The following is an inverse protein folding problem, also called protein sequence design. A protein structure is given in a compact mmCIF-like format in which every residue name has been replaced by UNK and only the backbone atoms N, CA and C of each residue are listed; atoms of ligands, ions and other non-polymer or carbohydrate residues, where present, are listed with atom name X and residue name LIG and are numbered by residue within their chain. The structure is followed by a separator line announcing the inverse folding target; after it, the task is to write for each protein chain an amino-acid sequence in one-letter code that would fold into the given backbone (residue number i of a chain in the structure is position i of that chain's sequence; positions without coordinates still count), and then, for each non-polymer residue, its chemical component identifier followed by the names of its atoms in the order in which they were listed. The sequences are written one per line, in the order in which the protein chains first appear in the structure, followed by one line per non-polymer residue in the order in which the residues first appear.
data_IF_301679975882
#
_entry.id   IF_301679975882
#
_cell.length_a   1.000
_cell.length_b   1.000
_cell.length_c   1.000
_cell.angle_alpha   90.00
_cell.angle_beta   90.00
_cell.angle_gamma   90.00
#
_symmetry.space_group_name_H-M   'P 1'
#
loop_
_entity.id
_entity.type
_entity.pdbx_description
1 polymer ?
#
# COMPACT_ATOMS: atom_id res chain seq x y z
N UNK A 1 16.89 8.52 -11.68
CA UNK A 1 16.92 7.78 -9.92
C UNK A 1 15.58 7.61 -10.05
N UNK A 2 15.35 6.02 -9.31
CA UNK A 2 13.73 5.84 -9.01
C UNK A 2 13.68 5.94 -7.35
N UNK A 3 13.06 6.24 -6.86
CA UNK A 3 12.84 6.22 -5.06
C UNK A 3 12.07 5.25 -4.76
N UNK A 4 12.58 4.29 -3.75
CA UNK A 4 11.93 3.04 -3.67
C UNK A 4 10.98 3.43 -2.65
N UNK A 5 9.42 2.67 -2.39
CA UNK A 5 8.84 3.03 -1.22
C UNK A 5 7.94 1.99 -0.89
N UNK A 6 8.44 1.22 0.39
CA UNK A 6 7.62 0.28 1.09
C UNK A 6 5.69 0.16 0.72
N UNK A 7 4.91 0.24 0.15
CA UNK A 7 3.98 0.31 -0.37
C UNK A 7 2.99 -0.60 -0.63
N UNK A 8 1.55 -0.83 -0.66
CA UNK A 8 0.68 -1.11 -1.55
C UNK A 8 0.07 0.41 -2.29
N UNK A 9 0.11 0.13 -3.42
CA UNK A 9 -0.90 1.00 -4.05
C UNK A 9 -2.26 0.82 -4.91
N UNK A 10 -3.24 1.22 -4.56
CA UNK A 10 -4.67 0.79 -5.74
C UNK A 10 -5.01 1.80 -6.34
N UNK A 11 -5.80 1.42 -7.74
CA UNK A 11 -5.95 3.21 -8.12
C UNK A 11 -7.65 3.27 -8.11
N UNK A 12 -8.11 4.01 -8.16
CA UNK A 12 -9.82 4.09 -8.68
C UNK A 12 -9.96 5.50 -9.95
N UNK A 13 -10.36 4.96 -11.30
CA UNK A 13 -9.82 5.64 -12.28
C UNK A 13 -9.05 5.65 -12.38
N UNK A 14 -8.14 7.33 -12.61
CA UNK A 14 -6.86 7.91 -13.07
C UNK A 14 -6.10 7.93 -12.16
N UNK A 15 -6.22 7.84 -10.48
CA UNK A 15 -6.34 8.18 -9.37
C UNK A 15 -5.24 7.48 -8.30
N UNK A 16 -4.38 6.94 -8.21
CA UNK A 16 -3.48 6.15 -7.27
C UNK A 16 -3.54 6.73 -5.73
N UNK A 17 -3.90 5.83 -4.85
CA UNK A 17 -3.70 5.73 -3.24
C UNK A 17 -2.73 4.85 -2.84
N UNK A 18 -1.72 5.56 -2.31
CA UNK A 18 -0.59 4.98 -1.68
C UNK A 18 -0.69 4.41 -0.21
N UNK A 19 -1.28 3.36 -0.37
CA UNK A 19 -1.12 2.39 1.39
C UNK A 19 0.10 2.12 2.14
N UNK A 20 0.38 2.87 2.94
CA UNK A 20 1.90 2.59 3.76
C UNK A 20 0.92 2.22 5.23
N UNK A 21 2.36 1.84 6.24
CA UNK A 21 1.67 1.57 7.36
C UNK A 21 2.83 0.45 8.04
N UNK A 22 2.73 0.29 9.44
CA UNK A 22 4.22 -1.21 10.16
C UNK A 22 3.46 -2.61 9.20
N UNK A 23 4.55 -3.41 9.51
CA UNK A 23 4.15 -4.65 9.33
C UNK A 23 2.98 -4.71 10.01
N UNK A 24 1.82 -5.80 9.10
CA UNK A 24 0.64 -5.69 9.91
C UNK A 24 -0.30 -4.71 10.06
N UNK A 25 -0.28 -3.21 9.79
CA UNK A 25 -1.42 -2.51 9.44
C UNK A 25 -2.18 -3.03 8.82
N UNK A 26 -2.51 -3.85 7.34
CA UNK A 26 -3.07 -4.43 6.79
C UNK A 26 -3.33 -4.06 5.58
N UNK A 27 -1.90 -3.20 4.82
CA UNK A 27 -1.65 -2.66 4.18
C UNK A 27 -2.57 -3.53 2.41
N UNK A 28 -1.61 -4.94 2.46
CA UNK A 28 -2.14 -5.93 1.30
C UNK A 28 -3.61 -5.70 1.37
N UNK A 29 -4.38 -6.22 2.52
CA UNK A 29 -5.37 -6.93 2.97
C UNK A 29 -6.98 -5.92 2.20
N UNK A 30 -6.16 -4.26 2.81
CA UNK A 30 -6.95 -3.22 2.46
C UNK A 30 -6.86 -2.63 0.95
N UNK A 31 -5.75 -3.25 0.52
CA UNK A 31 -5.42 -2.98 -1.23
C UNK A 31 -6.37 -4.19 -2.07
N UNK A 32 -6.46 -5.66 -1.18
CA UNK A 32 -7.36 -6.52 -1.68
C UNK A 32 -8.86 -6.47 -1.76
N UNK A 33 -9.58 -5.71 -0.57
CA UNK A 33 -10.72 -5.12 -0.24
C UNK A 33 -11.33 -4.20 -1.52
N UNK A 34 -10.20 -3.28 -1.50
CA UNK A 34 -10.74 -2.31 -2.49
C UNK A 34 -10.26 -2.69 -3.83
N UNK A 35 -9.73 -3.71 -4.86
CA UNK A 35 -9.76 -4.61 -5.53
C UNK A 35 -11.22 -5.43 -5.50
N UNK A 36 -11.39 -5.62 -4.68
CA UNK A 36 -13.23 -6.27 -4.54
C UNK A 36 -14.26 -5.90 -4.81
N UNK A 37 -14.05 -4.03 -4.20
CA UNK A 37 -15.03 -3.03 -4.50
C UNK A 37 -14.39 -2.31 -5.97
N UNK A 38 -14.05 -2.68 -6.65
CA UNK A 38 -13.85 -2.53 -8.35
C UNK A 38 -12.51 -1.54 -8.71
N UNK A 39 -11.37 -1.43 -7.28
CA UNK A 39 -10.30 -0.46 -7.70
C UNK A 39 -9.51 -1.55 -8.65
N UNK A 40 -8.77 -0.79 -8.92
CA UNK A 40 -7.16 -1.37 -9.81
C UNK A 40 -6.14 -1.64 -8.94
N UNK A 41 -5.35 -3.01 -8.81
CA UNK A 41 -4.49 -3.00 -8.06
C UNK A 41 -3.28 -2.98 -8.71
N UNK A 42 -2.24 -1.96 -8.43
CA UNK A 42 -1.01 -1.00 -8.80
C UNK A 42 0.17 -1.79 -8.37
N UNK A 43 0.19 -1.94 -7.07
CA UNK A 43 1.49 -2.47 -6.51
C UNK A 43 0.96 -3.33 -5.08
N UNK A 44 1.24 -3.87 -4.31
CA UNK A 44 1.43 -5.13 -3.38
C UNK A 44 1.96 -4.32 -1.94
N UNK A 45 3.06 -4.32 -2.44
CA UNK A 45 4.33 -4.54 -1.46
C UNK A 45 5.62 -3.54 -1.39
N UNK A 46 5.90 -3.55 -3.10
CA UNK A 46 7.27 -2.33 -3.76
C UNK A 46 6.59 -1.86 -4.52
N UNK A 47 7.24 -0.99 -4.58
CA UNK A 47 7.14 0.35 -5.04
C UNK A 47 8.08 1.43 -5.77
N UNK A 48 8.47 2.24 -6.67
CA UNK A 48 9.13 3.04 -7.32
C UNK A 48 8.03 4.56 -7.29
N UNK A 49 9.31 5.29 -6.95
CA UNK A 49 8.58 6.72 -7.53
C UNK A 49 9.61 7.23 -8.10
N UNK A 50 8.87 7.69 -9.56
CA UNK A 50 9.53 8.64 -10.78
C UNK A 50 9.86 9.72 -10.28
N UNK A 51 11.15 10.71 -10.75
CA UNK A 51 11.11 11.71 -11.03
C UNK A 51 10.23 12.80 -11.67
N UNK A 52 8.84 12.38 -12.14
CA UNK A 52 7.78 13.05 -12.08
C UNK A 52 6.55 12.48 -11.42
N UNK A 53 6.92 12.47 -10.13
CA UNK A 53 6.34 11.43 -8.94
C UNK A 53 4.82 10.38 -9.62
N UNK A 54 5.36 9.58 -10.47
CA UNK A 54 4.84 8.49 -10.98
C UNK A 54 4.82 7.68 -9.75
N UNK A 55 4.26 6.55 -9.55
CA UNK A 55 4.38 5.22 -8.96
C UNK A 55 4.58 4.59 -10.11
N UNK A 56 5.86 3.71 -9.84
CA UNK A 56 5.50 2.71 -10.99
C UNK A 56 5.98 1.05 -9.71
N UNK A 57 4.94 0.41 -9.82
CA UNK A 57 5.04 -0.86 -9.42
C UNK A 57 6.40 -1.99 -9.92
N UNK A 58 6.50 -2.38 -8.84
CA UNK A 58 7.39 -3.48 -8.81
C UNK A 58 6.32 -4.98 -9.62
N UNK A 59 6.41 -5.90 -10.45
CA UNK A 59 5.56 -6.88 -10.74
C UNK A 59 5.98 -8.13 -9.95
N UNK A 60 5.58 -7.85 -8.79
CA UNK A 60 5.05 -8.95 -7.61
C UNK A 60 3.42 -9.14 -7.59
N UNK A 61 3.33 -10.70 -7.83
CA UNK A 61 2.48 -11.26 -7.01
C UNK A 61 1.37 -10.35 -5.62
N UNK A 62 0.13 -10.32 -5.69
CA UNK A 62 -0.37 -10.08 -4.52
C UNK A 62 -0.24 -11.05 -3.15
N UNK A 63 0.75 -11.19 -2.23
CA UNK A 63 0.52 -12.29 -1.18
C UNK A 63 -0.47 -11.70 0.25
N UNK A 64 -0.97 -12.52 0.55
CA UNK A 64 -1.74 -12.38 1.72
C UNK A 64 -1.78 -13.28 2.66
N UNK A 65 -1.60 -12.59 3.92
CA UNK A 65 -1.79 -13.87 5.24
C UNK A 65 -2.69 -14.82 5.48
N UNK A 66 -2.41 -16.28 5.79
CA UNK A 66 -3.33 -16.75 5.39
C UNK A 66 -4.75 -16.53 6.30
N UNK A 67 -4.90 -15.98 7.29
CA UNK A 67 -5.75 -15.65 8.54
C UNK A 67 -6.79 -14.32 7.41
N UNK A 68 -6.21 -14.06 6.52
CA UNK A 68 -7.20 -13.16 5.53
C UNK A 68 -8.71 -13.91 5.13
N UNK A 69 -8.65 -15.15 5.00
CA UNK A 69 -9.88 -16.17 5.09
C UNK A 69 -10.87 -15.71 5.28
N UNK A 70 -10.75 -15.65 6.57
CA UNK A 70 -12.06 -14.84 7.42
C UNK A 70 -12.72 -13.46 7.55
N UNK A 71 -11.88 -12.79 6.24
CA UNK A 71 -12.64 -11.67 5.80
C UNK A 71 -13.32 -12.14 4.55
N UNK A 72 -12.15 -12.86 3.55
CA UNK A 72 -12.48 -13.22 1.79
C UNK A 72 -12.85 -14.50 1.70
N UNK A 73 -13.29 -15.26 2.25
CA UNK A 73 -13.96 -17.01 1.97
C UNK A 73 -13.55 -17.36 0.54
N UNK A 74 -13.64 -17.00 -0.43
CA UNK A 74 -12.79 -16.97 -1.53
C UNK A 74 -11.66 -17.34 -1.62
N UNK A 75 -10.89 -16.88 -1.26
CA UNK A 75 -9.49 -17.26 -0.99
C UNK A 75 -8.99 -18.47 -0.31
N UNK A 76 -9.76 -18.95 0.29
CA UNK A 76 -9.75 -20.37 0.73
C UNK A 76 -8.85 -21.68 -0.01
N UNK A 77 -9.24 -21.38 -0.89
CA UNK A 77 -8.49 -22.47 -2.50
C UNK A 77 -7.29 -21.52 -2.76
N UNK A 78 -6.92 -20.65 -2.48
CA UNK A 78 -5.39 -20.27 -2.87
C UNK A 78 -4.21 -21.24 -2.55
N UNK A 79 -3.21 -21.32 -3.70
CA UNK A 79 -2.16 -22.04 -2.57
C UNK A 79 -1.48 -21.04 -2.00
N UNK A 80 -0.64 -21.56 -0.81
CA UNK A 80 -0.01 -21.14 0.19
C UNK A 80 1.72 -21.35 -0.80
N UNK A 81 2.49 -20.12 -0.41
CA UNK A 81 3.76 -20.28 -0.11
C UNK A 81 4.81 -20.02 0.72
N UNK A 82 5.95 -20.86 1.18
CA UNK A 82 6.58 -20.19 2.50
C UNK A 82 8.19 -19.41 1.82
N UNK A 83 8.07 -17.96 2.49
CA UNK A 83 9.44 -17.16 1.51
C UNK A 83 10.55 -17.92 2.69
N UNK A 84 11.69 -17.20 2.18
CA UNK A 84 12.56 -17.77 3.27
C UNK A 84 12.75 -17.06 4.64
N UNK A 85 12.13 -16.72 4.74
CA UNK A 85 11.77 -15.88 6.49
C UNK A 85 10.55 -16.58 6.94
N UNK A 86 10.64 -17.47 6.56
CA UNK A 86 9.39 -18.91 7.02
C UNK A 86 8.36 -17.90 7.24
N UNK A 87 7.89 -16.74 6.29
CA UNK A 87 6.22 -16.30 6.34
C UNK A 87 6.13 -17.20 5.59
N UNK A 88 4.40 -17.60 6.01
CA UNK A 88 3.40 -18.42 4.89
C UNK A 88 2.35 -17.33 4.57
N UNK A 89 2.36 -17.21 3.13
CA UNK A 89 1.60 -16.13 2.28
C UNK A 89 0.61 -16.74 1.63
N UNK A 90 -0.99 -16.44 1.28
CA UNK A 90 -1.61 -17.07 -0.02
C UNK A 90 -1.14 -16.04 -1.03
N UNK A 91 -1.02 -16.97 -2.32
CA UNK A 91 -0.78 -16.72 -3.58
C UNK A 91 -2.17 -16.30 -4.36
N UNK A 92 -2.78 -14.53 -4.20
CA UNK A 92 -4.41 -14.50 -4.68
C UNK A 92 -3.84 -14.26 -6.47
N UNK A 93 -4.55 -14.70 -7.35
CA UNK A 93 -4.55 -14.53 -8.86
C UNK A 93 -4.59 -13.23 -8.88
N UNK A 94 -3.66 -13.31 -10.18
CA UNK A 94 -3.31 -11.51 -10.10
C UNK A 94 -4.97 -11.07 -10.86
N UNK A 95 -5.32 -9.72 -10.62
CA UNK A 95 -6.36 -9.47 -10.88
C UNK A 95 -6.22 -8.93 -12.22
N UNK A 96 -7.55 -8.90 -13.25
CA UNK A 96 -7.77 -8.13 -14.63
C UNK A 96 -7.69 -7.12 -14.53
N UNK A 97 -6.92 -6.46 -15.11
CA UNK A 97 -6.44 -5.14 -15.31
C UNK A 97 -5.92 -4.16 -14.66
N UNK A 98 -4.94 -5.33 -13.95
CA UNK A 98 -3.63 -4.65 -12.93
C UNK A 98 -2.55 -3.38 -14.02
N UNK A 99 -2.48 -2.23 -13.18
CA UNK A 99 -1.53 -1.34 -13.83
C UNK A 99 -0.32 -1.62 -13.37
N UNK A 100 0.71 -1.24 -13.96
CA UNK A 100 2.34 -1.16 -13.04
C UNK A 100 2.42 0.53 -13.38
N UNK A 101 1.64 1.58 -13.18
CA UNK A 101 1.95 2.99 -13.15
C UNK A 101 1.11 3.65 -12.72
N UNK A 102 1.01 4.46 -11.62
CA UNK A 102 -0.23 5.33 -11.09
C UNK A 102 0.10 7.11 -11.19
N UNK A 103 -0.85 7.66 -11.51
CA UNK A 103 -0.35 9.05 -10.85
C UNK A 103 -1.33 9.29 -9.31
N UNK A 104 0.25 9.49 -8.31
CA UNK A 104 -0.34 9.49 -6.64
C UNK A 104 -1.40 10.37 -6.70
N UNK A 105 -2.56 10.28 -6.60
CA UNK A 105 -3.28 11.88 -5.63
C UNK A 105 -3.22 11.29 -4.31
N UNK A 106 -2.97 10.21 -3.40
CA UNK A 106 -3.06 10.52 -2.06
C UNK A 106 -1.96 9.52 -1.38
N UNK A 107 -1.33 9.54 0.10
CA UNK A 107 -0.96 8.43 0.50
C UNK A 107 -1.08 8.35 1.90
N UNK A 108 -1.44 7.53 2.19
CA UNK A 108 -2.33 7.35 3.49
C UNK A 108 -2.09 6.52 4.31
N UNK A 109 -1.34 6.63 5.37
CA UNK A 109 -0.94 5.68 6.32
C UNK A 109 -2.01 4.92 7.17
N UNK A 110 -1.79 3.38 7.60
CA UNK A 110 -2.83 2.74 8.09
C UNK A 110 -2.69 2.80 9.12
N UNK A 111 -3.56 2.74 10.45
CA UNK A 111 -3.35 2.31 11.75
C UNK A 111 -4.89 1.29 11.81
N UNK A 112 -5.07 0.76 13.18
CA UNK A 112 -5.36 -0.14 13.71
C UNK A 112 -6.00 0.70 15.06
N UNK A 113 -7.33 0.99 15.01
CA UNK A 113 -8.00 1.31 16.17
C UNK A 113 -9.21 1.06 16.21
N UNK A 114 -9.88 1.73 17.24
CA UNK A 114 -11.51 1.22 17.44
C UNK A 114 -12.48 1.89 16.59
N UNK A 115 -12.18 3.02 16.11
CA UNK A 115 -13.19 4.17 15.53
C UNK A 115 -12.43 4.55 13.83
N UNK A 116 -13.40 4.65 13.09
CA UNK A 116 -12.85 4.80 11.60
C UNK A 116 -12.72 6.39 11.56
N UNK A 117 -11.27 6.94 11.11
CA UNK A 117 -11.32 8.68 11.15
C UNK A 117 -9.84 8.47 9.57
N UNK A 118 -10.46 9.70 9.06
CA UNK A 118 -9.25 10.18 8.15
C UNK A 118 -8.94 11.65 8.35
N UNK A 119 -7.39 12.08 8.87
CA UNK A 119 -7.44 12.86 9.11
C UNK A 119 -5.69 13.30 8.04
N UNK A 120 -5.55 14.44 8.24
CA UNK A 120 -4.25 15.29 7.17
C UNK A 120 -3.03 14.81 8.14
N UNK A 121 -2.13 14.45 7.42
CA UNK A 121 -1.23 13.95 8.22
C UNK A 121 0.45 15.08 7.91
N UNK A 122 1.19 15.17 8.68
CA UNK A 122 2.23 16.00 8.55
C UNK A 122 3.35 15.44 7.76
N UNK A 123 3.96 16.46 7.16
CA UNK A 123 5.16 15.72 6.04
C UNK A 123 6.12 14.78 6.96
N UNK A 124 6.84 15.54 7.87
CA UNK A 124 7.82 14.80 8.59
C UNK A 124 7.29 13.47 9.58
N UNK A 125 6.12 13.13 9.93
CA UNK A 125 5.32 11.62 9.59
C UNK A 125 5.96 10.96 8.82
N UNK A 126 5.60 11.19 7.19
CA UNK A 126 5.85 10.54 5.98
C UNK A 126 7.17 10.03 6.18
N UNK A 127 8.24 10.72 6.42
CA UNK A 127 9.52 10.83 6.28
C UNK A 127 10.66 9.98 7.48
N UNK A 128 10.05 10.17 8.04
CA UNK A 128 9.90 9.32 9.18
C UNK A 128 9.83 7.93 9.23
N UNK A 129 8.51 7.62 8.99
CA UNK A 129 8.13 6.01 8.57
C UNK A 129 9.35 5.54 7.08
N UNK A 130 9.25 6.43 5.93
CA UNK A 130 9.64 5.79 5.01
C UNK A 130 11.62 5.47 5.83
N UNK A 131 12.34 6.17 6.03
CA UNK A 131 13.14 6.22 6.44
C UNK A 131 13.39 5.21 7.64
N UNK A 132 12.73 4.35 8.39
CA UNK A 132 12.85 3.47 9.11
C UNK A 132 12.75 1.80 8.22
N UNK A 133 12.29 2.02 6.83
CA UNK A 133 11.88 0.56 5.67
C UNK A 133 12.72 1.09 4.87
N UNK A 134 14.22 1.88 4.97
CA UNK A 134 15.58 1.83 4.17
C UNK A 134 16.35 1.62 4.82
N UNK A 135 17.19 0.05 4.00
CA UNK A 135 18.04 -0.51 4.54
C UNK A 135 19.02 0.26 4.62
N UNK A 136 19.11 1.64 3.88
CA UNK A 136 20.60 2.69 3.70
C UNK A 136 20.01 3.56 4.27
N UNK A 137 20.72 4.46 4.48
CA UNK A 137 20.60 6.06 4.89
C UNK A 137 20.33 6.77 3.75
N UNK A 138 18.73 7.16 3.74
CA UNK A 138 18.70 7.32 1.75
C UNK A 138 19.53 8.64 1.44
N UNK A 139 19.85 8.83 0.31
CA UNK A 139 20.48 10.24 -0.06
C UNK A 139 19.34 11.29 -0.15
N UNK A 140 19.75 12.48 0.04
CA UNK A 140 19.23 13.82 0.03
C UNK A 140 17.89 13.66 -1.16
N UNK A 141 18.52 13.60 -2.49
CA UNK A 141 17.48 13.18 -3.64
C UNK A 141 16.43 12.32 -3.57
N UNK A 142 16.42 11.27 -2.90
CA UNK A 142 15.46 10.55 -2.51
C UNK A 142 14.17 11.04 -1.29
N UNK A 143 14.71 11.45 -0.25
CA UNK A 143 13.92 12.23 0.33
C UNK A 143 13.55 13.81 0.28
N UNK A 144 14.12 14.17 -0.86
CA UNK A 144 13.15 15.43 -1.63
C UNK A 144 12.41 15.18 -2.45
N UNK A 145 12.47 13.97 -2.91
CA UNK A 145 11.10 13.18 -3.93
C UNK A 145 10.21 12.62 -3.02
N UNK A 146 10.62 12.18 -1.91
CA UNK A 146 9.53 11.90 -1.24
C UNK A 146 8.83 13.00 -0.29
N UNK A 147 9.23 13.44 -0.23
CA UNK A 147 8.91 15.08 0.01
C UNK A 147 7.67 15.84 -0.73
N UNK A 148 8.69 15.72 -2.07
CA UNK A 148 7.10 16.25 -3.12
C UNK A 148 6.43 15.44 -3.41
N UNK A 149 6.51 13.87 -2.90
CA UNK A 149 5.36 13.26 -3.20
C UNK A 149 3.99 13.39 -2.10
N UNK A 150 4.78 13.56 -0.62
CA UNK A 150 3.77 13.65 0.27
C UNK A 150 3.49 14.92 0.41
N UNK A 151 3.44 16.11 -0.09
CA UNK A 151 3.03 17.34 -0.01
C UNK A 151 1.67 17.51 -0.53
N UNK A 152 0.76 17.79 0.58
CA UNK A 152 -1.16 18.20 0.19
C UNK A 152 -1.28 17.39 -0.19
N UNK A 153 -0.26 15.47 0.32
CA UNK A 153 -1.75 14.24 -0.44
C UNK A 153 -1.44 13.29 0.80
N UNK A 154 -0.91 13.74 1.99
CA UNK A 154 -0.40 12.40 2.85
C UNK A 154 -1.46 12.87 4.06
N UNK A 155 -2.28 11.61 4.52
CA UNK A 155 -3.35 11.32 5.30
C UNK A 155 -3.02 9.76 6.19
N UNK A 156 -3.40 9.97 7.18
CA UNK A 156 -3.47 8.90 8.77
C UNK A 156 -4.90 8.14 8.41
N UNK A 157 -5.22 7.34 8.12
CA UNK A 157 -6.22 6.22 8.30
C UNK A 157 -6.55 5.26 9.58
N UNK A 158 -7.03 5.75 10.40
CA UNK A 158 -7.64 4.82 11.66
C UNK A 158 -8.60 4.18 11.15
N UNK A 159 -8.90 2.95 11.41
CA UNK A 159 -9.82 2.22 11.01
C UNK A 159 -9.75 0.88 11.75
N UNK A 160 -11.07 0.26 12.04
CA UNK A 160 -11.56 -0.75 12.86
C UNK A 160 -11.63 -2.01 11.70
N UNK A 161 -13.14 -1.63 10.57
CA UNK A 161 -12.85 -2.76 10.10
C UNK A 161 -12.49 -2.95 8.57
N UNK A 162 -12.50 -3.48 7.35
CA UNK A 162 -12.12 -2.92 6.17
C UNK A 162 -13.26 -2.48 5.30
N UNK A 163 -14.16 -2.79 5.43
CA UNK A 163 -15.56 -2.35 4.64
C UNK A 163 -15.41 -0.47 5.34
N UNK A 164 -15.16 -0.13 6.05
CA UNK A 164 -15.16 1.36 6.65
C UNK A 164 -14.17 1.90 6.34
N UNK A 165 -12.99 1.42 6.26
CA UNK A 165 -11.83 1.50 5.71
C UNK A 165 -11.61 2.18 4.20
N UNK A 166 -11.92 0.88 3.79
CA UNK A 166 -12.70 1.22 2.22
C UNK A 166 -13.03 2.35 1.78
N UNK A 167 -14.43 2.80 2.18
CA UNK A 167 -15.13 3.68 2.38
C UNK A 167 -14.33 4.67 2.34
N UNK A 168 -13.52 4.96 2.85
CA UNK A 168 -12.96 6.09 3.54
C UNK A 168 -11.83 6.66 2.31
N UNK A 169 -11.27 5.87 1.54
CA UNK A 169 -10.13 6.05 0.84
C UNK A 169 -10.57 6.71 -1.04
#
# INVERSE_FOLDING_TARGET
YFAPIHAACVQLRDRGVVLMGDSGAGKSTLAYACVRAGWTLVSDDSSHIAPDLTLVASAQPQNLRPDVVQFFPELAGCPTITHANGKVALQVPEPAGRKLTSTVAACVFLHRGETTSLARCDISQGLHYTGRYFPFSPESWHLERLAALFEGRLWTLTYANLDQAEARL
#
